data_IF_154423472537
#
_entry.id   IF_154423472537
#
_cell.length_a   1.000
_cell.length_b   1.000
_cell.length_c   1.000
_cell.angle_alpha   90.00
_cell.angle_beta   90.00
_cell.angle_gamma   90.00
#
_symmetry.space_group_name_H-M   'P 1'
#
loop_
_entity.id
_entity.type
_entity.pdbx_description
1 polymer ?
#
# COMPACT_ATOMS: atom_id res chain seq x y z
N UNK A 1 11.03 -4.97 13.75
CA UNK A 1 10.38 -5.41 12.26
C UNK A 1 11.38 -5.49 10.90
N UNK A 2 11.83 -4.01 10.55
CA UNK A 2 12.78 -3.30 9.85
C UNK A 2 14.27 -5.00 9.12
N UNK A 3 13.72 -5.28 7.75
CA UNK A 3 14.51 -6.52 7.40
C UNK A 3 13.75 -8.15 7.22
N UNK A 4 12.42 -7.68 7.21
CA UNK A 4 11.08 -8.88 7.91
C UNK A 4 10.66 -7.83 7.38
N UNK A 5 9.89 -6.93 6.74
CA UNK A 5 8.47 -6.26 6.80
C UNK A 5 7.77 -7.27 6.24
N UNK A 6 8.15 -7.41 4.75
CA UNK A 6 7.22 -8.51 3.90
C UNK A 6 6.47 -9.78 4.17
N UNK A 7 8.01 -10.48 5.17
CA UNK A 7 7.50 -11.61 5.80
C UNK A 7 6.74 -11.22 6.55
N UNK A 8 6.60 -10.61 7.91
CA UNK A 8 5.52 -10.00 8.97
C UNK A 8 4.22 -9.79 8.34
N UNK A 9 4.27 -9.02 7.27
CA UNK A 9 2.98 -8.16 6.48
C UNK A 9 1.85 -9.22 6.18
N UNK A 10 2.53 -10.72 5.83
CA UNK A 10 1.63 -11.80 5.64
C UNK A 10 0.61 -12.47 6.38
N UNK A 11 1.70 -12.69 7.64
CA UNK A 11 1.29 -13.07 8.49
C UNK A 11 0.20 -12.96 9.26
N UNK A 12 -0.51 -13.52 10.17
CA UNK A 12 -2.00 -12.91 10.54
C UNK A 12 -1.32 -12.36 11.82
N UNK A 13 -0.57 -12.22 12.55
CA UNK A 13 0.04 -11.55 13.57
C UNK A 13 1.15 -11.03 13.58
N UNK A 14 1.85 -11.34 12.34
CA UNK A 14 3.23 -10.42 12.05
C UNK A 14 2.48 -8.83 11.22
N UNK A 15 1.20 -9.06 10.86
CA UNK A 15 0.77 -7.79 10.25
C UNK A 15 0.32 -6.99 11.07
N UNK A 16 0.16 -7.15 12.35
CA UNK A 16 -0.38 -6.30 13.44
C UNK A 16 1.07 -5.66 14.24
N UNK A 17 1.97 -6.26 13.97
CA UNK A 17 3.42 -6.20 14.23
C UNK A 17 4.02 -4.63 13.62
N UNK A 18 3.87 -5.12 12.15
CA UNK A 18 3.94 -3.84 11.08
C UNK A 18 3.02 -2.63 11.44
N UNK A 19 2.01 -2.89 11.24
CA UNK A 19 1.14 -1.66 11.42
C UNK A 19 1.49 -0.87 12.96
N UNK A 20 1.71 -1.81 13.94
CA UNK A 20 1.74 -0.77 15.06
C UNK A 20 3.47 -0.05 14.76
N UNK A 21 4.68 -0.79 14.15
CA UNK A 21 5.54 -0.47 13.53
C UNK A 21 5.70 0.83 12.74
N UNK A 22 4.18 1.15 12.25
CA UNK A 22 4.18 2.08 11.66
C UNK A 22 3.39 3.26 12.52
N UNK A 23 2.41 2.74 13.89
CA UNK A 23 1.97 3.79 14.38
C UNK A 23 3.09 4.58 15.03
N UNK A 24 4.16 3.77 16.03
CA UNK A 24 5.24 3.87 16.78
C UNK A 24 6.31 4.93 16.18
N UNK A 25 6.68 4.57 15.27
CA UNK A 25 7.89 5.24 14.40
C UNK A 25 7.86 6.38 14.91
N UNK A 26 9.34 7.15 14.91
CA UNK A 26 9.39 8.28 15.52
C UNK A 26 9.47 9.57 14.70
N UNK A 27 9.37 8.99 13.32
CA UNK A 27 9.63 10.11 12.58
C UNK A 27 8.99 9.45 10.84
N UNK A 28 8.47 10.70 9.89
CA UNK A 28 8.26 10.15 8.53
C UNK A 28 9.24 9.24 8.01
N UNK A 29 10.44 9.59 8.16
CA UNK A 29 11.86 8.93 7.12
C UNK A 29 11.49 7.25 7.92
N UNK A 30 11.25 7.01 9.40
CA UNK A 30 11.39 6.00 9.95
C UNK A 30 9.95 4.75 9.08
N UNK A 31 8.96 5.64 9.18
CA UNK A 31 7.61 5.06 8.34
C UNK A 31 7.92 4.90 6.87
N UNK A 32 8.80 5.92 6.21
CA UNK A 32 9.00 5.47 4.80
C UNK A 32 9.40 4.66 4.79
N UNK A 33 10.72 4.16 5.60
CA UNK A 33 12.01 2.77 5.44
C UNK A 33 11.00 1.77 5.89
N UNK A 34 9.82 1.73 6.72
CA UNK A 34 9.12 0.39 7.54
C UNK A 34 8.47 0.03 5.89
N UNK A 35 7.60 0.95 5.24
CA UNK A 35 6.89 0.83 4.25
C UNK A 35 7.82 0.43 2.66
N UNK A 36 8.21 1.00 2.82
CA UNK A 36 9.67 0.82 1.34
C UNK A 36 10.05 -0.71 1.38
N UNK A 37 10.05 -1.42 2.32
CA UNK A 37 10.68 -2.75 2.13
C UNK A 37 9.13 -3.94 1.58
N UNK A 38 7.73 -2.85 1.44
CA UNK A 38 7.16 -3.96 0.25
C UNK A 38 7.11 -3.54 -0.76
N UNK A 39 8.11 -2.75 -1.55
CA UNK A 39 8.11 -2.66 -2.95
C UNK A 39 8.87 -3.93 -3.22
N UNK A 40 7.88 -3.95 -5.05
CA UNK A 40 8.24 -4.78 -5.35
C UNK A 40 6.96 -6.41 -4.94
N UNK A 41 5.99 -6.23 -3.87
CA UNK A 41 5.42 -7.12 -3.00
C UNK A 41 3.99 -6.38 -3.29
N UNK A 42 3.84 -5.67 -3.78
CA UNK A 42 2.70 -4.20 -3.71
C UNK A 42 1.50 -5.35 -4.23
N UNK A 43 1.42 -5.78 -5.43
CA UNK A 43 0.70 -6.53 -5.39
C UNK A 43 -0.04 -7.66 -4.72
N UNK A 44 1.14 -8.67 -4.49
CA UNK A 44 1.07 -9.82 -3.61
C UNK A 44 0.26 -9.18 -2.38
N UNK A 45 0.69 -8.03 -1.78
CA UNK A 45 0.24 -7.65 -0.57
C UNK A 45 -1.06 -7.18 -0.48
N UNK A 46 -1.60 -6.39 -1.71
CA UNK A 46 -2.89 -5.51 -1.48
C UNK A 46 -3.86 -7.23 -1.95
N UNK A 47 -3.32 -8.41 -2.42
CA UNK A 47 -4.16 -9.79 -2.75
C UNK A 47 -4.09 -10.52 -1.57
N UNK A 48 -3.43 -10.45 -0.45
CA UNK A 48 -3.18 -11.08 0.68
C UNK A 48 -4.11 -10.32 1.85
N UNK A 49 -5.15 -11.61 2.79
CA UNK A 49 -5.95 -11.41 3.58
C UNK A 49 -5.25 -10.51 5.13
N UNK A 50 -4.19 -10.71 5.07
CA UNK A 50 -3.20 -9.70 6.19
C UNK A 50 -2.51 -8.11 5.72
N UNK A 51 -1.80 -8.52 4.91
CA UNK A 51 -1.32 -7.83 4.05
C UNK A 51 -1.55 -6.56 3.52
N UNK A 52 -2.72 -6.39 2.96
CA UNK A 52 -3.40 -5.60 2.41
C UNK A 52 -4.06 -4.51 3.74
N UNK A 53 -3.82 -4.95 4.46
CA UNK A 53 -4.08 -4.06 6.35
C UNK A 53 -3.16 -2.98 6.06
N UNK A 54 -1.80 -3.61 5.72
CA UNK A 54 -0.60 -3.14 6.16
C UNK A 54 -0.38 -1.26 4.62
N UNK A 55 -1.06 -2.46 3.81
CA UNK A 55 -0.69 -1.37 2.55
C UNK A 55 -1.61 -0.42 2.93
N UNK A 56 -3.06 -0.69 3.18
CA UNK A 56 -4.21 0.57 3.41
C UNK A 56 -3.06 1.39 4.40
N UNK A 57 -2.63 1.03 5.58
CA UNK A 57 -2.11 1.80 7.10
C UNK A 57 -0.66 2.55 6.36
N UNK A 58 0.04 1.86 6.02
CA UNK A 58 0.84 3.05 4.71
C UNK A 58 0.15 4.17 3.91
N UNK A 59 -0.93 3.52 3.15
CA UNK A 59 -1.55 5.00 2.38
C UNK A 59 -2.47 6.13 3.52
N UNK A 60 -2.90 5.52 4.49
CA UNK A 60 -3.72 6.18 5.63
C UNK A 60 -2.37 7.28 6.31
N UNK A 61 -1.33 6.77 6.56
CA UNK A 61 -0.13 7.07 7.27
C UNK A 61 1.14 8.39 6.99
N UNK A 62 1.25 7.82 5.69
CA UNK A 62 2.40 8.44 5.10
C UNK A 62 1.82 9.51 4.09
N UNK A 63 3.17 10.45 3.91
CA UNK A 63 3.03 11.47 2.93
C UNK A 63 2.84 10.76 1.68
N UNK A 64 1.89 11.21 1.02
CA UNK A 64 1.81 10.88 -0.71
C UNK A 64 2.33 10.43 -1.36
N UNK A 65 3.89 11.42 -1.05
CA UNK A 65 5.22 11.18 -1.78
C UNK A 65 5.63 10.10 -1.23
N UNK A 66 5.63 9.46 -0.16
CA UNK A 66 6.69 8.27 0.68
C UNK A 66 5.70 7.12 -0.35
N UNK A 67 4.06 7.21 -1.10
CA UNK A 67 3.34 6.35 -1.53
C UNK A 67 3.51 6.09 -2.81
N UNK A 68 3.99 6.71 -3.32
CA UNK A 68 3.95 6.52 -4.52
C UNK A 68 4.55 5.61 -5.20
N UNK A 69 5.53 4.41 -4.93
CA UNK A 69 5.71 3.03 -4.99
C UNK A 69 4.21 2.24 -5.00
N UNK A 70 3.17 2.23 -4.29
CA UNK A 70 2.31 1.98 -4.17
C UNK A 70 1.25 2.03 -5.51
N UNK A 71 1.32 3.18 -5.56
CA UNK A 71 0.40 3.38 -7.07
C UNK A 71 1.45 2.97 -8.42
N UNK A 72 2.41 3.15 -8.42
CA UNK A 72 3.57 2.85 -9.78
C UNK A 72 3.52 1.01 -9.70
N UNK A 73 3.26 0.68 -8.93
CA UNK A 73 3.15 -0.69 -8.98
C UNK A 73 1.89 -1.36 -9.31
N UNK A 74 0.65 -0.94 -8.83
CA UNK A 74 -0.86 -0.66 -8.85
C UNK A 74 -0.80 -0.82 -10.32
N UNK A 75 -0.37 0.32 -10.74
CA UNK A 75 -0.59 0.55 -12.46
C UNK A 75 0.32 0.19 -13.29
N UNK A 76 0.60 -0.85 -12.94
CA UNK A 76 1.65 -2.10 -13.87
C UNK A 76 0.78 -3.30 -14.26
N UNK A 77 0.93 -3.01 -15.68
CA UNK A 77 0.12 -3.51 -16.49
C UNK A 77 -1.54 -3.53 -16.07
N UNK A 78 -1.72 -5.35 -16.24
CA UNK A 78 -3.20 -5.66 -15.64
C UNK A 78 -3.65 -5.21 -14.34
N UNK A 79 -3.01 -4.89 -13.93
CA UNK A 79 -3.20 -4.84 -12.12
C UNK A 79 -3.88 -4.00 -11.75
N UNK A 80 -4.29 -2.74 -12.28
CA UNK A 80 -5.02 -1.76 -11.87
C UNK A 80 -6.61 -2.26 -12.11
N UNK A 81 -6.93 -3.01 -12.94
CA UNK A 81 -8.49 -3.98 -12.93
C UNK A 81 -8.46 -4.83 -12.64
N UNK A 82 -7.24 -5.79 -12.04
CA UNK A 82 -7.02 -6.68 -11.23
C UNK A 82 -7.62 -6.67 -9.91
N UNK A 83 -6.91 -5.13 -9.41
CA UNK A 83 -7.16 -4.51 -7.70
C UNK A 83 -8.29 -4.07 -7.48
N UNK A 84 -8.98 -3.35 -8.65
CA UNK A 84 -10.13 -3.08 -8.89
C UNK A 84 -11.53 -3.54 -7.94
N UNK A 85 -11.63 -4.82 -8.92
CA UNK A 85 -12.20 -6.18 -8.88
C UNK A 85 -12.15 -7.31 -7.37
N UNK A 86 -10.77 -6.83 -6.89
CA UNK A 86 -10.26 -8.14 -6.19
C UNK A 86 -11.28 -7.41 -5.12
N UNK A 87 -11.80 -8.75 -4.04
CA UNK A 87 -12.38 -7.97 -2.58
C UNK A 87 -11.60 -6.85 -1.67
N UNK A 88 -9.58 -7.15 -1.38
CA UNK A 88 -9.45 -6.28 -0.83
C UNK A 88 -8.32 -5.18 -1.56
N UNK A 89 -8.65 -5.49 -2.82
CA UNK A 89 -7.74 -4.62 -3.77
C UNK A 89 -9.11 -3.25 -4.10
N UNK A 90 -10.13 -3.11 -3.91
CA UNK A 90 -11.20 -2.23 -3.93
C UNK A 90 -11.12 -1.21 -2.85
N UNK A 91 -10.31 -1.60 -1.72
CA UNK A 91 -10.57 -0.75 -1.06
C UNK A 91 -8.72 -0.10 -0.83
N UNK A 92 -7.81 -1.02 -1.05
CA UNK A 92 -6.63 -0.49 -1.47
C UNK A 92 -6.86 1.29 -2.28
N UNK A 93 -7.58 0.72 -3.48
CA UNK A 93 -7.42 1.82 -4.39
C UNK A 93 -8.53 2.67 -4.11
N UNK A 94 -9.51 2.49 -3.70
CA UNK A 94 -10.16 3.57 -2.87
C UNK A 94 -9.45 4.81 -1.86
N UNK A 95 -8.49 3.78 -1.27
CA UNK A 95 -7.66 4.46 -0.38
C UNK A 95 -6.70 5.33 -1.18
N UNK A 96 -6.10 5.02 -1.80
CA UNK A 96 -5.49 5.86 -2.57
C UNK A 96 -5.81 7.32 -3.29
N UNK A 97 -7.32 7.17 -4.01
CA UNK A 97 -7.62 7.95 -4.38
C UNK A 97 -8.05 9.20 -3.27
N UNK A 98 -8.33 8.51 -2.38
CA UNK A 98 -8.72 9.32 -0.60
C UNK A 98 -7.96 9.99 -0.17
N UNK A 99 -6.34 10.04 -0.47
CA UNK A 99 -5.38 10.13 0.82
C UNK A 99 -4.34 10.92 -0.37
N UNK A 100 -4.06 10.30 -1.72
CA UNK A 100 -2.93 10.85 -2.85
C UNK A 100 -3.60 12.34 -3.01
N UNK A 101 -2.37 13.06 -3.78
CA UNK A 101 -2.94 14.22 -4.32
C UNK A 101 -3.32 13.90 -5.80
N UNK A 102 -4.28 14.87 -6.05
CA UNK A 102 -5.26 14.76 -7.31
C UNK A 102 -4.43 14.38 -8.97
N UNK A 103 -2.80 15.02 -8.89
CA UNK A 103 -1.80 14.60 -9.72
C UNK A 103 -1.46 13.28 -10.07
N UNK A 104 -0.82 12.86 -8.71
CA UNK A 104 -0.46 11.72 -8.58
C UNK A 104 -1.52 10.82 -8.99
N UNK A 105 -3.17 10.50 -8.74
CA UNK A 105 -3.94 9.54 -8.75
C UNK A 105 -4.68 9.86 -10.23
N UNK A 106 -4.72 10.98 -11.18
CA UNK A 106 -5.22 11.17 -12.24
C UNK A 106 -5.10 9.88 -13.35
N UNK A 107 -3.78 9.01 -13.19
CA UNK A 107 -3.96 8.10 -14.19
C UNK A 107 -4.53 7.14 -13.74
N UNK A 108 -4.29 6.99 -12.40
CA UNK A 108 -5.59 5.57 -11.60
C UNK A 108 -6.98 6.10 -11.91
N UNK A 109 -7.77 7.74 -12.00
CA UNK A 109 -9.06 7.42 -11.75
C UNK A 109 -9.20 7.21 -13.57
N UNK A 110 -8.29 7.77 -14.71
CA UNK A 110 -8.76 7.61 -16.12
C UNK A 110 -8.43 5.91 -16.17
N UNK A 111 -7.63 5.35 -16.04
CA UNK A 111 -7.42 4.03 -16.02
C UNK A 111 -8.78 3.32 -15.30
N UNK A 112 -9.45 3.47 -14.24
CA UNK A 112 -10.90 3.36 -13.85
C UNK A 112 -11.77 3.54 -14.90
N UNK A 113 -11.96 4.76 -15.62
CA UNK A 113 -12.92 5.45 -16.05
C UNK A 113 -12.79 4.53 -17.90
N UNK A 114 -11.84 4.02 -18.04
CA UNK A 114 -11.89 3.29 -19.77
C UNK A 114 -11.96 2.06 -19.44
#
# INVERSE_FOLDING_TARGET
VIGRVWSFARDPEGCWKVQRALETAGSDEACAAIASELRGHVWEAVRCPHANHVIQKCIIMLRPRAVQFILDEIMRGPIVFQAVRHKYGCRTVQRLLEQCLPDQVHGLAEAILS
#
